data_IF_422722948802
#
_entry.id   IF_422722948802
#
_cell.length_a   1.000
_cell.length_b   1.000
_cell.length_c   1.000
_cell.angle_alpha   90.00
_cell.angle_beta   90.00
_cell.angle_gamma   90.00
#
_symmetry.space_group_name_H-M   'P 1'
#
loop_
_entity.id
_entity.type
_entity.pdbx_description
1 polymer ?
#
# COMPACT_ATOMS: atom_id res chain seq x y z
N UNK A 1 24.34 -30.54 -14.94
CA UNK A 1 24.43 -28.77 -14.80
C UNK A 1 22.97 -28.21 -16.07
N UNK A 2 22.01 -27.86 -15.05
CA UNK A 2 20.98 -27.25 -15.60
C UNK A 2 20.90 -25.97 -16.17
N UNK A 3 20.76 -25.81 -17.66
CA UNK A 3 20.55 -24.54 -18.00
C UNK A 3 19.19 -23.25 -17.19
N UNK A 4 20.05 -22.79 -16.88
CA UNK A 4 18.97 -21.63 -16.04
C UNK A 4 18.21 -21.14 -17.04
N UNK A 5 16.94 -21.05 -16.55
CA UNK A 5 15.73 -20.64 -17.42
C UNK A 5 16.07 -19.01 -17.08
N UNK A 6 16.15 -18.81 -18.67
CA UNK A 6 16.16 -17.40 -19.37
C UNK A 6 15.20 -16.63 -18.52
N UNK A 7 14.37 -16.55 -17.47
CA UNK A 7 13.13 -15.89 -16.91
C UNK A 7 13.35 -15.14 -15.96
N UNK A 8 13.96 -13.83 -15.74
CA UNK A 8 14.81 -13.22 -14.82
C UNK A 8 13.61 -12.27 -14.40
N UNK A 9 12.83 -11.47 -15.64
CA UNK A 9 11.96 -10.32 -15.62
C UNK A 9 10.38 -11.30 -15.52
N UNK A 10 9.79 -11.30 -14.12
CA UNK A 10 8.04 -11.27 -14.29
C UNK A 10 7.71 -11.11 -14.94
N UNK A 11 6.63 -11.71 -15.30
CA UNK A 11 5.43 -11.88 -16.30
C UNK A 11 4.47 -10.76 -15.77
N UNK A 12 4.01 -10.00 -16.82
CA UNK A 12 2.56 -9.41 -17.24
C UNK A 12 1.74 -9.87 -16.11
N UNK A 13 1.48 -9.51 -14.96
CA UNK A 13 -0.26 -10.13 -14.13
C UNK A 13 -0.71 -8.86 -13.80
N UNK A 14 -2.38 -9.82 -14.62
CA UNK A 14 -3.56 -8.74 -14.48
C UNK A 14 -3.37 -7.45 -14.99
N UNK A 15 -2.73 -7.24 -16.37
CA UNK A 15 -2.40 -6.12 -16.61
C UNK A 15 -1.51 -5.47 -16.32
N UNK A 16 -0.89 -5.97 -15.06
CA UNK A 16 0.43 -5.16 -14.19
C UNK A 16 1.78 -5.30 -15.20
N UNK A 17 2.23 -4.22 -15.43
CA UNK A 17 3.74 -4.58 -15.59
C UNK A 17 4.63 -3.44 -15.35
N UNK A 18 5.10 -3.74 -14.33
CA UNK A 18 6.15 -2.53 -13.47
C UNK A 18 7.18 -2.48 -14.24
N UNK A 19 7.65 -3.80 -14.42
CA UNK A 19 9.00 -3.52 -15.05
C UNK A 19 9.64 -3.23 -15.98
N UNK A 20 10.18 -1.75 -16.17
CA UNK A 20 10.24 -0.77 -17.39
C UNK A 20 10.80 0.58 -17.30
N UNK A 21 11.48 0.97 -18.29
CA UNK A 21 12.14 1.89 -18.01
C UNK A 21 11.41 3.09 -17.63
N UNK A 22 11.74 3.84 -16.50
CA UNK A 22 10.79 5.11 -16.23
C UNK A 22 11.36 5.98 -16.29
N UNK A 23 12.10 6.57 -17.28
CA UNK A 23 12.63 7.96 -17.39
C UNK A 23 11.81 8.23 -18.87
N UNK A 24 11.06 9.23 -18.49
CA UNK A 24 10.02 9.89 -19.57
C UNK A 24 10.46 10.36 -20.72
N UNK A 25 12.06 10.83 -20.60
CA UNK A 25 12.73 11.25 -21.81
C UNK A 25 13.11 10.06 -22.79
N UNK A 26 13.20 9.08 -22.62
CA UNK A 26 13.47 7.77 -23.23
C UNK A 26 12.53 7.09 -24.07
N UNK A 27 12.87 6.80 -24.97
CA UNK A 27 12.36 6.44 -26.26
C UNK A 27 11.55 4.95 -25.20
N UNK A 28 12.46 3.72 -24.66
CA UNK A 28 12.00 2.61 -24.36
C UNK A 28 11.20 2.90 -22.76
N UNK A 29 10.83 4.43 -22.75
CA UNK A 29 9.65 4.66 -21.48
C UNK A 29 8.46 3.84 -21.25
N UNK A 30 8.30 3.04 -20.61
CA UNK A 30 7.13 2.41 -20.59
C UNK A 30 7.08 1.32 -21.47
N UNK A 31 7.84 1.05 -22.20
CA UNK A 31 7.70 -0.18 -23.04
C UNK A 31 7.91 -1.66 -21.93
N UNK A 32 6.96 -2.68 -22.26
CA UNK A 32 7.41 -4.25 -21.75
C UNK A 32 8.36 -5.09 -22.37
N UNK A 33 9.00 -5.05 -21.26
CA UNK A 33 10.43 -6.39 -21.38
C UNK A 33 9.55 -7.43 -22.17
N UNK A 34 8.61 -8.24 -22.40
CA UNK A 34 7.94 -9.26 -22.96
C UNK A 34 7.81 -8.90 -24.24
N UNK A 35 7.38 -7.71 -24.39
CA UNK A 35 7.03 -7.36 -26.04
C UNK A 35 8.40 -6.55 -26.48
N UNK A 36 9.36 -6.02 -25.69
CA UNK A 36 10.56 -5.22 -26.27
C UNK A 36 11.36 -5.96 -25.90
N UNK A 37 12.20 -7.35 -25.90
CA UNK A 37 12.96 -7.88 -25.32
C UNK A 37 14.45 -6.82 -25.38
N UNK A 38 14.84 -6.76 -26.69
CA UNK A 38 16.10 -5.70 -27.02
C UNK A 38 15.62 -4.70 -26.22
N UNK A 39 15.28 -4.25 -25.47
CA UNK A 39 15.30 -2.93 -25.03
C UNK A 39 16.51 -2.62 -23.35
N UNK A 40 16.29 -3.96 -23.27
CA UNK A 40 16.76 -4.22 -21.62
C UNK A 40 17.67 -4.80 -21.58
N UNK A 41 18.57 -5.23 -20.46
CA UNK A 41 19.41 -6.11 -20.49
C UNK A 41 19.43 -6.30 -18.24
N UNK A 42 19.52 -7.94 -18.59
CA UNK A 42 19.58 -8.06 -16.72
C UNK A 42 21.07 -7.86 -16.37
N UNK A 43 20.93 -6.79 -15.49
CA UNK A 43 22.74 -6.70 -14.51
C UNK A 43 22.24 -7.60 -13.34
N UNK A 44 23.23 -7.73 -12.26
CA UNK A 44 23.35 -8.09 -11.25
C UNK A 44 23.95 -6.95 -10.35
N UNK A 45 23.38 -6.46 -9.28
CA UNK A 45 23.30 -5.83 -8.26
C UNK A 45 24.04 -6.63 -7.38
N UNK A 46 24.87 -6.31 -6.40
CA UNK A 46 25.86 -7.17 -5.28
C UNK A 46 24.96 -8.25 -4.42
N UNK A 47 25.60 -9.26 -4.60
CA UNK A 47 24.55 -10.56 -4.48
C UNK A 47 23.30 -10.64 -5.10
N UNK A 48 23.23 -11.08 -6.42
CA UNK A 48 22.91 -11.98 -7.52
C UNK A 48 21.36 -11.36 -7.27
N UNK A 49 21.32 -10.04 -7.05
CA UNK A 49 19.80 -9.01 -7.02
C UNK A 49 20.00 -9.05 -8.95
N UNK A 50 18.62 -9.65 -9.22
CA UNK A 50 18.52 -8.65 -11.30
C UNK A 50 17.71 -7.50 -10.93
N UNK A 51 18.62 -6.82 -11.67
CA UNK A 51 18.43 -5.88 -12.11
C UNK A 51 17.83 -5.30 -13.37
N UNK A 52 17.07 -4.59 -13.74
CA UNK A 52 16.29 -4.69 -15.08
C UNK A 52 17.38 -2.90 -15.96
N UNK A 53 18.53 -3.45 -16.41
CA UNK A 53 18.88 -2.06 -17.30
C UNK A 53 18.39 -1.53 -18.61
N UNK A 54 17.60 -0.51 -18.80
CA UNK A 54 17.31 0.25 -19.76
C UNK A 54 18.43 0.48 -21.14
N UNK A 55 18.80 -0.21 -21.95
CA UNK A 55 19.77 -0.31 -23.33
C UNK A 55 20.11 1.28 -23.98
N UNK A 56 18.60 1.96 -23.89
CA UNK A 56 18.97 3.35 -24.13
C UNK A 56 19.56 4.49 -23.44
N UNK A 57 18.97 4.53 -21.72
CA UNK A 57 19.24 5.41 -20.65
C UNK A 57 20.34 5.44 -20.27
N UNK A 58 20.20 3.58 -20.24
CA UNK A 58 21.14 3.06 -18.54
C UNK A 58 20.59 3.25 -17.54
N UNK A 59 19.48 3.22 -17.00
CA UNK A 59 18.72 3.54 -16.42
C UNK A 59 18.63 2.45 -15.91
N UNK A 60 18.18 2.05 -14.47
CA UNK A 60 18.81 0.51 -13.89
C UNK A 60 17.73 0.33 -12.95
N UNK A 61 16.19 0.16 -12.85
CA UNK A 61 15.48 0.07 -11.53
C UNK A 61 15.17 -1.00 -11.44
N UNK A 62 14.62 -1.49 -9.87
CA UNK A 62 14.92 -2.67 -9.36
C UNK A 62 13.88 -4.10 -9.76
N UNK A 63 14.00 -4.90 -10.23
CA UNK A 63 12.69 -5.28 -10.49
C UNK A 63 12.14 -5.80 -9.59
N UNK A 64 10.62 -5.63 -9.49
CA UNK A 64 9.30 -6.03 -8.50
C UNK A 64 8.71 -7.67 -8.64
N UNK A 65 8.09 -8.08 -8.19
CA UNK A 65 6.98 -8.87 -8.34
C UNK A 65 5.79 -8.04 -9.03
N UNK A 66 5.04 -8.47 -10.14
CA UNK A 66 3.86 -7.59 -10.46
C UNK A 66 2.59 -8.47 -9.97
N UNK A 67 2.64 -9.89 -9.85
CA UNK A 67 1.77 -10.59 -8.79
C UNK A 67 1.92 -9.66 -7.50
N UNK A 68 2.76 -9.62 -6.40
CA UNK A 68 3.14 -9.22 -5.59
C UNK A 68 2.50 -7.54 -5.81
N UNK A 69 2.46 -6.65 -6.65
CA UNK A 69 1.77 -5.87 -6.71
C UNK A 69 0.40 -5.56 -6.75
N UNK A 70 0.09 -6.31 -7.68
CA UNK A 70 -1.64 -6.93 -7.80
C UNK A 70 -2.07 -7.31 -6.92
N UNK A 71 -1.55 -8.17 -6.02
CA UNK A 71 -2.25 -8.39 -4.74
C UNK A 71 -2.50 -7.11 -3.36
N UNK A 72 -1.11 -6.39 -3.70
CA UNK A 72 -1.27 -5.40 -2.40
C UNK A 72 -2.00 -4.28 -3.15
N UNK A 73 -1.98 -4.35 -4.33
CA UNK A 73 -3.50 -3.39 -4.96
C UNK A 73 -4.86 -3.54 -4.48
N UNK A 74 -5.13 -5.09 -4.43
CA UNK A 74 -6.53 -5.43 -3.96
C UNK A 74 -6.81 -5.24 -2.77
N UNK A 75 -5.32 -5.66 -1.76
CA UNK A 75 -5.36 -5.03 -0.46
C UNK A 75 -6.02 -3.80 -0.07
N UNK A 76 -5.58 -2.98 -0.79
CA UNK A 76 -5.35 -1.23 -0.30
C UNK A 76 -7.15 -0.90 -1.21
N UNK A 77 -7.37 -1.42 -2.26
CA UNK A 77 -9.38 -1.00 -2.68
C UNK A 77 -10.26 -2.13 -2.29
N UNK A 78 -9.61 -3.20 -1.16
CA UNK A 78 -10.89 -3.72 -0.63
C UNK A 78 -11.74 -2.74 0.07
N UNK A 79 -11.77 -1.73 0.81
CA UNK A 79 -12.63 -1.39 1.39
C UNK A 79 -13.63 -0.23 0.52
N UNK A 80 -12.69 -0.16 -0.79
CA UNK A 80 -13.85 0.69 -2.01
C UNK A 80 -14.61 -0.06 -2.66
N UNK A 81 -14.67 -1.29 -2.46
CA UNK A 81 -15.41 -2.42 -2.88
C UNK A 81 -16.62 -2.23 -2.39
N UNK A 82 -16.99 -1.55 -1.45
CA UNK A 82 -18.54 -1.49 -0.40
C UNK A 82 -18.18 -3.52 0.07
N UNK A 83 -19.21 -2.69 1.11
CA UNK A 83 -19.76 -4.28 1.98
C UNK A 83 -20.61 -4.95 0.71
N UNK A 84 -20.39 -6.07 0.89
CA UNK A 84 -20.95 -7.16 -0.02
C UNK A 84 -22.45 -7.41 0.36
N UNK A 85 -23.46 -6.83 -0.37
CA UNK A 85 -24.93 -6.71 -0.23
C UNK A 85 -25.65 -7.77 0.39
N UNK A 86 -26.81 -7.90 1.34
CA UNK A 86 -27.04 -8.41 2.05
C UNK A 86 -27.44 -9.71 1.09
N UNK A 87 -27.21 -10.45 1.12
CA UNK A 87 -27.81 -11.89 0.31
C UNK A 87 -28.26 -12.70 0.84
N UNK A 88 -28.59 -14.07 0.30
CA UNK A 88 -28.76 -15.45 0.70
C UNK A 88 -27.60 -16.16 1.39
N UNK A 89 -27.43 -16.44 2.50
CA UNK A 89 -26.08 -17.65 2.87
C UNK A 89 -26.09 -19.13 2.18
N UNK A 90 -27.17 -19.05 1.75
CA UNK A 90 -26.74 -20.61 1.08
C UNK A 90 -26.28 -20.56 0.07
N UNK A 91 -25.11 -21.04 0.01
CA UNK A 91 -24.10 -21.26 -1.16
C UNK A 91 -24.76 -21.75 -2.26
N UNK A 92 -25.86 -22.85 -2.14
CA UNK A 92 -26.33 -23.71 -3.25
C UNK A 92 -27.65 -22.94 -3.44
N UNK A 93 -28.27 -22.06 -3.39
CA UNK A 93 -28.90 -21.66 -3.46
C UNK A 93 -28.37 -20.68 -4.39
N UNK A 94 -29.82 -20.62 -5.92
CA UNK A 94 -29.52 -19.28 -6.68
C UNK A 94 -29.53 -18.05 -6.23
N UNK A 95 -30.48 -17.94 -5.05
CA UNK A 95 -30.21 -16.55 -4.87
C UNK A 95 -28.64 -15.85 -4.09
N UNK A 96 -27.73 -16.92 -3.91
CA UNK A 96 -26.58 -16.58 -3.00
C UNK A 96 -26.07 -15.45 -4.36
N UNK A 97 -25.22 -14.51 -3.48
CA UNK A 97 -24.70 -13.06 -4.18
C UNK A 97 -25.69 -12.29 -4.40
N UNK A 98 -27.26 -12.42 -4.77
CA UNK A 98 -27.93 -11.40 -5.45
C UNK A 98 -28.67 -11.07 -4.19
N UNK A 99 -28.70 -9.35 -4.40
CA UNK A 99 -28.51 -8.03 -3.18
C UNK A 99 -30.25 -8.74 -2.83
N UNK A 100 -30.84 -8.25 -1.80
CA UNK A 100 -32.25 -7.83 -1.33
C UNK A 100 -32.78 -7.57 -1.45
N UNK A 101 -32.31 -6.29 -2.35
CA UNK A 101 -33.50 -4.90 -3.25
C UNK A 101 -33.95 -5.99 -4.20
N UNK A 102 -33.21 -6.90 -4.83
CA UNK A 102 -34.04 -7.51 -6.24
C UNK A 102 -34.95 -7.75 -6.49
N UNK A 103 -35.97 -7.38 -7.27
CA UNK A 103 -37.72 -7.55 -7.26
C UNK A 103 -37.59 -9.54 -7.07
N UNK A 104 -38.61 -9.76 -6.35
CA UNK A 104 -39.06 -11.42 -6.61
C UNK A 104 -38.07 -12.38 -6.06
N UNK A 105 -36.27 -12.19 -5.47
CA UNK A 105 -35.72 -12.74 -4.78
C UNK A 105 -36.01 -12.97 -3.66
N UNK A 106 -36.46 -11.45 -2.80
CA UNK A 106 -36.51 -11.76 -1.28
C UNK A 106 -38.20 -11.24 -1.55
N UNK A 107 -38.47 -11.38 -0.07
CA UNK A 107 -39.79 -10.82 1.22
C UNK A 107 -39.45 -10.50 1.84
N UNK A 108 -40.13 -9.34 2.59
CA UNK A 108 -40.26 -8.61 3.80
C UNK A 108 -40.72 -10.18 4.61
N UNK A 109 -40.01 -10.32 6.40
CA UNK A 109 -40.27 -11.23 7.02
C UNK A 109 -40.34 -10.98 8.54
N UNK A 110 -40.38 -9.74 8.56
CA UNK A 110 -40.82 -9.17 10.20
C UNK A 110 -39.09 -8.36 10.86
N UNK A 111 -39.22 -8.43 11.87
CA UNK A 111 -38.39 -7.71 12.39
C UNK A 111 -37.32 -8.81 13.30
N UNK A 112 -36.18 -8.91 13.53
CA UNK A 112 -35.88 -9.69 14.94
C UNK A 112 -36.15 -9.18 16.43
N UNK A 113 -35.92 -8.98 17.23
CA UNK A 113 -35.97 -8.91 18.61
C UNK A 113 -35.52 -7.40 18.85
N UNK A 114 -34.46 -7.20 18.33
CA UNK A 114 -33.59 -5.95 18.03
C UNK A 114 -34.24 -4.88 17.31
N UNK A 115 -35.18 -5.13 16.21
CA UNK A 115 -36.04 -4.12 15.87
C UNK A 115 -34.90 -4.34 14.17
N UNK A 116 -34.36 -5.22 13.80
CA UNK A 116 -33.05 -5.27 12.34
C UNK A 116 -34.37 -5.88 11.32
N UNK A 117 -34.90 -5.34 10.00
CA UNK A 117 -35.61 -5.97 9.26
C UNK A 117 -34.99 -7.66 8.85
N UNK A 118 -35.67 -8.30 8.66
CA UNK A 118 -35.42 -9.33 8.35
C UNK A 118 -35.97 -9.67 6.81
N UNK A 119 -35.30 -10.81 5.93
CA UNK A 119 -35.86 -10.46 4.77
C UNK A 119 -36.16 -12.39 4.31
N UNK A 120 -37.13 -13.13 3.90
CA UNK A 120 -36.73 -14.13 3.24
C UNK A 120 -36.36 -14.46 2.40
N UNK A 121 -35.50 -15.11 2.12
CA UNK A 121 -35.42 -15.75 0.31
C UNK A 121 -36.73 -16.80 -0.82
N UNK A 122 -36.60 -15.95 -1.75
CA UNK A 122 -38.02 -17.17 -1.95
C UNK A 122 -37.31 -18.60 -2.61
N UNK A 123 -36.31 -18.36 -3.26
CA UNK A 123 -36.01 -19.92 -3.30
C UNK A 123 -36.03 -20.90 -2.24
N UNK A 124 -34.90 -20.63 -1.47
CA UNK A 124 -34.45 -22.03 -0.13
C UNK A 124 -35.30 -21.34 0.88
N UNK A 125 -36.05 -20.72 1.13
CA UNK A 125 -36.86 -20.01 2.12
C UNK A 125 -36.01 -19.80 3.89
N UNK A 126 -34.64 -19.60 3.42
CA UNK A 126 -33.43 -19.19 4.60
C UNK A 126 -33.70 -17.48 4.68
N UNK A 127 -33.91 -17.13 6.10
CA UNK A 127 -33.97 -15.50 6.16
C UNK A 127 -32.43 -15.14 6.17
N UNK A 128 -32.26 -13.95 6.13
CA UNK A 128 -31.43 -13.09 6.17
C UNK A 128 -31.87 -11.71 6.86
N UNK A 129 -30.78 -11.00 7.92
CA UNK A 129 -31.25 -9.71 8.26
C UNK A 129 -29.58 -9.33 8.60
N UNK A 130 -29.32 -7.75 8.53
CA UNK A 130 -28.06 -7.15 8.78
C UNK A 130 -28.58 -6.41 9.83
N UNK A 131 -27.98 -7.15 11.17
CA UNK A 131 -27.70 -6.54 11.92
C UNK A 131 -27.33 -5.11 12.13
N UNK A 132 -27.36 -3.85 13.08
CA UNK A 132 -27.08 -2.98 13.60
C UNK A 132 -25.59 -3.11 13.85
N UNK A 133 -24.99 -2.58 13.12
CA UNK A 133 -23.26 -2.06 13.63
C UNK A 133 -22.53 -2.54 15.53
N UNK A 134 -23.64 -1.98 15.81
CA UNK A 134 -23.48 -1.73 17.47
C UNK A 134 -24.37 -2.52 17.95
N UNK A 135 -24.45 -3.59 17.46
CA UNK A 135 -26.05 -4.77 17.72
C UNK A 135 -25.24 -5.23 19.55
N UNK A 136 -24.25 -5.45 19.32
CA UNK A 136 -23.54 -6.52 19.95
C UNK A 136 -22.87 -5.70 21.25
N UNK A 137 -23.22 -4.43 21.39
CA UNK A 137 -22.11 -3.49 21.96
C UNK A 137 -23.01 -2.91 23.07
N UNK A 138 -22.36 -3.20 24.26
CA UNK A 138 -22.93 -2.26 25.93
C UNK A 138 -22.22 -1.17 25.54
N UNK A 139 -23.07 -0.35 26.64
CA UNK A 139 -22.17 1.21 26.92
C UNK A 139 -22.34 2.04 25.23
N UNK A 140 -22.73 2.21 24.24
CA UNK A 140 -22.56 2.56 23.02
C UNK A 140 -22.60 3.95 22.72
N UNK A 141 -22.53 4.61 24.06
CA UNK A 141 -22.57 6.02 24.23
C UNK A 141 -21.11 6.53 24.91
N UNK A 142 -20.27 5.43 24.75
CA UNK A 142 -18.87 6.20 24.79
C UNK A 142 -18.48 6.22 23.46
N UNK A 143 -19.16 5.35 22.15
CA UNK A 143 -18.14 5.60 20.76
C UNK A 143 -17.88 7.07 20.25
N UNK A 144 -19.00 8.12 20.65
CA UNK A 144 -18.62 9.34 20.21
C UNK A 144 -17.70 10.04 20.88
N UNK A 145 -17.93 9.68 22.36
CA UNK A 145 -16.27 10.64 22.94
C UNK A 145 -15.34 10.03 23.03
N UNK A 146 -14.94 8.51 22.76
CA UNK A 146 -13.83 7.84 22.24
C UNK A 146 -13.69 8.31 21.06
N UNK A 147 -14.51 8.56 19.64
CA UNK A 147 -14.01 8.93 18.41
C UNK A 147 -14.10 10.30 18.67
N UNK A 148 -14.39 11.41 19.30
CA UNK A 148 -13.81 12.65 19.27
C UNK A 148 -12.33 12.54 20.22
N UNK A 149 -12.02 11.98 21.06
CA UNK A 149 -11.17 12.44 21.98
C UNK A 149 -9.54 11.54 20.72
N UNK A 150 -9.76 10.50 20.18
CA UNK A 150 -8.92 10.04 19.45
C UNK A 150 -8.73 10.89 18.21
N UNK A 151 -9.63 11.89 17.72
CA UNK A 151 -9.28 12.49 16.72
C UNK A 151 -8.98 13.67 16.27
N UNK A 152 -9.09 14.42 18.35
CA UNK A 152 -8.41 15.13 18.62
C UNK A 152 -7.22 15.13 19.76
N UNK A 153 -6.17 13.96 19.39
CA UNK A 153 -5.12 12.95 19.68
C UNK A 153 -4.97 13.48 21.09
N UNK A 154 -5.82 12.85 21.86
CA UNK A 154 -5.56 12.22 23.39
C UNK A 154 -5.29 10.97 23.63
N UNK A 155 -4.26 11.08 24.44
CA UNK A 155 -3.46 9.67 24.24
C UNK A 155 -4.32 8.72 25.32
N UNK A 156 -4.33 7.34 24.45
CA UNK A 156 -5.35 6.71 25.01
C UNK A 156 -5.26 6.20 26.39
N UNK A 157 -4.73 6.54 27.09
CA UNK A 157 -4.25 5.79 28.79
C UNK A 157 -5.17 7.24 29.40
N UNK A 158 -5.24 8.53 28.96
CA UNK A 158 -6.11 9.81 28.90
C UNK A 158 -8.10 9.33 28.95
N UNK A 159 -7.92 8.71 27.53
CA UNK A 159 -8.77 8.38 27.10
C UNK A 159 -9.72 7.14 28.36
N UNK A 160 -8.59 6.25 28.70
CA UNK A 160 -9.27 5.59 30.07
C UNK A 160 -9.66 6.37 31.14
N UNK A 161 -8.38 6.45 31.63
CA UNK A 161 -8.75 7.99 32.71
C UNK A 161 -9.98 8.68 32.66
N UNK A 162 -10.52 8.99 31.76
CA UNK A 162 -11.33 10.30 32.08
C UNK A 162 -12.71 9.72 31.84
N UNK A 163 -12.95 8.66 30.94
CA UNK A 163 -14.08 7.84 31.18
C UNK A 163 -14.54 6.56 31.86
N UNK A 164 -13.37 6.66 32.53
CA UNK A 164 -13.53 5.46 33.33
C UNK A 164 -13.80 4.17 32.81
N UNK A 165 -13.13 3.62 31.57
CA UNK A 165 -13.16 2.16 30.87
C UNK A 165 -11.99 1.88 31.50
N UNK A 166 -12.15 0.09 30.86
CA UNK A 166 -11.16 -0.86 30.58
C UNK A 166 -10.46 -0.66 29.36
N UNK A 167 -9.03 -0.57 29.24
CA UNK A 167 -8.39 -1.18 28.24
C UNK A 167 -8.76 -1.92 26.74
N UNK A 168 -9.17 -3.08 27.48
CA UNK A 168 -9.97 -3.93 26.41
C UNK A 168 -11.33 -3.13 25.54
N UNK A 169 -12.37 -2.52 26.59
CA UNK A 169 -13.37 -1.94 25.98
C UNK A 169 -12.74 -0.82 25.01
N UNK A 170 -11.85 0.05 25.35
CA UNK A 170 -10.89 1.17 24.25
C UNK A 170 -10.24 0.65 22.84
N UNK A 171 -10.20 -0.30 23.10
CA UNK A 171 -9.67 -1.55 21.88
C UNK A 171 -10.36 -1.50 21.26
N UNK A 172 -11.59 -2.57 21.62
CA UNK A 172 -12.54 -2.98 21.19
C UNK A 172 -13.51 -1.41 20.39
N UNK A 173 -13.24 -0.10 21.15
CA UNK A 173 -14.21 0.66 20.42
C UNK A 173 -13.16 1.16 19.23
N UNK A 174 -12.00 0.83 19.06
CA UNK A 174 -11.00 1.61 18.30
C UNK A 174 -11.31 0.97 16.76
N UNK A 175 -11.51 -0.88 17.01
CA UNK A 175 -11.96 -1.52 16.17
C UNK A 175 -13.00 -1.19 15.37
N UNK A 176 -13.82 -0.86 16.33
CA UNK A 176 -15.21 -0.66 15.82
C UNK A 176 -15.25 0.80 15.18
N UNK A 177 -14.85 1.61 15.45
CA UNK A 177 -14.85 2.99 15.05
C UNK A 177 -14.22 2.94 13.87
N UNK A 178 -12.59 2.22 13.38
CA UNK A 178 -12.11 1.91 12.19
C UNK A 178 -13.08 1.17 11.25
N UNK A 179 -13.60 -0.14 11.60
CA UNK A 179 -14.26 0.06 10.80
C UNK A 179 -15.55 0.34 9.97
N UNK A 180 -16.00 1.38 11.00
CA UNK A 180 -16.91 2.18 10.64
C UNK A 180 -16.80 3.39 9.38
N UNK A 181 -15.54 4.02 10.38
CA UNK A 181 -15.16 5.07 9.22
C UNK A 181 -14.48 4.01 7.80
N UNK A 182 -13.68 2.91 7.76
CA UNK A 182 -13.79 2.75 6.76
C UNK A 182 -14.82 2.30 5.66
N UNK A 183 -15.76 2.00 5.95
CA UNK A 183 -17.20 1.36 5.60
C UNK A 183 -17.99 3.32 5.29
N UNK A 184 -17.74 4.08 5.46
CA UNK A 184 -18.25 5.49 5.49
C UNK A 184 -17.57 5.79 4.28
N UNK A 185 -15.92 5.61 4.47
CA UNK A 185 -14.90 6.22 3.43
C UNK A 185 -15.47 5.51 2.02
N UNK A 186 -15.22 4.05 1.75
CA UNK A 186 -15.30 3.19 0.89
C UNK A 186 -16.86 2.97 0.24
N UNK A 187 -17.91 3.43 0.95
CA UNK A 187 -19.23 4.25 -0.02
C UNK A 187 -18.95 5.48 -0.38
N UNK A 188 -18.13 6.68 -0.12
CA UNK A 188 -18.16 8.02 -0.89
C UNK A 188 -17.12 7.32 -2.41
N UNK A 189 -16.10 6.95 -1.61
CA UNK A 189 -14.81 6.64 -2.71
C UNK A 189 -15.57 5.84 -4.02
N UNK A 190 -16.19 4.71 -3.80
CA UNK A 190 -16.78 4.37 -4.68
C UNK A 190 -17.71 5.25 -5.63
N UNK A 191 -18.10 6.16 -5.50
CA UNK A 191 -18.91 7.09 -6.04
C UNK A 191 -17.81 8.22 -7.19
N UNK A 192 -16.57 8.35 -7.00
CA UNK A 192 -15.54 8.69 -7.53
C UNK A 192 -15.22 8.28 -8.79
N UNK A 193 -15.40 7.05 -8.94
CA UNK A 193 -15.10 6.27 -10.50
C UNK A 193 -16.34 6.80 -11.19
N UNK A 194 -17.01 7.08 -11.03
CA UNK A 194 -18.12 7.57 -12.09
C UNK A 194 -18.03 9.41 -12.38
N UNK A 195 -17.13 10.01 -11.52
CA UNK A 195 -17.19 11.41 -11.37
C UNK A 195 -16.13 12.04 -12.57
N UNK A 196 -16.42 13.31 -13.39
CA UNK A 196 -15.85 13.83 -14.78
C UNK A 196 -14.96 14.46 -13.62
N UNK A 197 -13.67 14.47 -13.45
CA UNK A 197 -12.89 15.70 -13.23
C UNK A 197 -11.91 15.74 -14.20
N UNK A 198 -11.78 16.82 -13.98
CA UNK A 198 -11.37 17.71 -15.21
C UNK A 198 -9.62 17.82 -14.52
N UNK A 199 -9.13 17.86 -13.52
CA UNK A 199 -7.89 18.11 -12.94
C UNK A 199 -7.74 17.85 -11.43
N UNK A 200 -6.84 16.96 -11.50
CA UNK A 200 -6.48 16.71 -9.75
C UNK A 200 -5.03 16.97 -9.23
N UNK A 201 -4.82 18.01 -8.79
CA UNK A 201 -3.40 18.24 -7.68
C UNK A 201 -3.25 17.71 -6.70
N UNK A 202 -2.39 16.54 -6.07
CA UNK A 202 -2.42 15.80 -5.87
C UNK A 202 -0.69 15.17 -4.79
N UNK A 203 -0.82 15.82 -3.34
CA UNK A 203 0.72 15.94 -3.02
C UNK A 203 0.27 14.34 -2.39
N UNK A 204 1.34 14.06 -2.55
CA UNK A 204 1.81 12.54 -1.89
C UNK A 204 3.64 12.30 -1.31
N UNK A 205 3.28 12.19 0.30
CA UNK A 205 4.45 11.95 1.25
C UNK A 205 4.55 10.61 1.37
N UNK A 206 5.38 10.03 2.28
CA UNK A 206 5.92 9.40 2.81
C UNK A 206 6.15 9.40 4.20
N UNK A 207 5.59 8.71 5.36
CA UNK A 207 5.45 8.96 6.62
C UNK A 207 6.32 7.48 7.39
N UNK A 208 7.38 7.79 8.37
CA UNK A 208 8.09 6.10 8.99
C UNK A 208 7.05 6.50 10.62
N UNK A 209 6.43 5.54 10.79
CA UNK A 209 5.99 5.02 12.33
C UNK A 209 6.78 4.18 12.77
N UNK A 210 7.41 4.72 13.95
CA UNK A 210 8.29 3.91 15.02
C UNK A 210 7.48 3.47 15.70
N UNK A 211 7.24 2.10 15.92
CA UNK A 211 5.90 1.37 16.97
C UNK A 211 6.64 0.72 17.64
N UNK A 212 6.51 0.73 19.40
CA UNK A 212 6.67 -0.52 19.95
C UNK A 212 5.72 -1.34 20.10
N UNK A 213 5.87 -2.76 20.41
CA UNK A 213 4.91 -3.41 19.91
C UNK A 213 4.72 -4.46 21.00
N UNK A 214 4.84 -3.85 22.18
CA UNK A 214 4.88 -4.33 23.54
C UNK A 214 4.84 -5.40 24.01
N UNK A 215 5.90 -6.26 23.47
CA UNK A 215 6.56 -7.40 23.87
C UNK A 215 7.35 -7.17 25.40
N UNK A 216 7.20 -7.34 26.52
CA UNK A 216 8.09 -7.03 27.72
C UNK A 216 9.97 -7.73 27.82
N UNK A 217 10.15 -8.63 26.67
CA UNK A 217 10.96 -9.81 26.20
C UNK A 217 12.09 -8.87 25.49
N UNK A 218 11.37 -8.18 24.23
CA UNK A 218 11.91 -8.07 23.42
C UNK A 218 11.38 -5.76 22.84
N UNK A 219 12.34 -5.15 23.62
CA UNK A 219 11.76 -3.35 23.49
C UNK A 219 12.24 -3.12 22.19
N UNK A 220 12.79 -4.00 20.60
CA UNK A 220 13.15 -3.53 19.68
C UNK A 220 11.77 -2.85 18.55
N UNK A 221 11.85 -1.77 18.48
CA UNK A 221 10.89 -1.05 17.79
C UNK A 221 10.60 -1.66 16.18
N UNK A 222 9.28 -1.78 16.12
CA UNK A 222 8.90 -1.72 14.93
C UNK A 222 8.97 -0.50 13.81
N UNK A 223 9.59 -0.54 12.87
CA UNK A 223 9.19 0.84 11.71
C UNK A 223 8.38 0.07 10.53
N UNK A 224 7.34 1.06 10.44
CA UNK A 224 6.30 1.28 9.44
C UNK A 224 6.23 2.23 8.67
N UNK A 225 5.96 2.10 7.68
CA UNK A 225 6.12 3.40 6.53
C UNK A 225 4.61 3.45 5.90
N UNK A 226 4.18 4.86 5.71
CA UNK A 226 2.76 4.62 5.78
C UNK A 226 3.04 5.91 4.59
N UNK A 227 2.24 5.85 3.09
CA UNK A 227 2.38 6.50 2.30
C UNK A 227 0.66 7.03 2.36
N UNK A 228 0.81 8.15 2.01
CA UNK A 228 -0.28 9.01 2.04
C UNK A 228 -0.43 10.09 0.56
N UNK A 229 -1.55 10.81 0.46
CA UNK A 229 -2.06 11.21 -0.98
C UNK A 229 -2.99 12.17 -0.68
N UNK A 230 -3.22 13.52 -0.58
CA UNK A 230 -4.20 15.00 -0.56
C UNK A 230 -4.12 15.93 -1.97
N UNK A 231 -5.55 16.27 -2.25
CA UNK A 231 -5.95 16.83 -3.29
C UNK A 231 -5.66 18.37 -2.54
N UNK A 232 -4.61 19.38 -2.83
CA UNK A 232 -3.83 20.02 -2.77
C UNK A 232 -5.37 21.33 -3.06
N UNK A 233 -6.89 20.82 -3.78
CA UNK A 233 -7.75 21.70 -4.04
C UNK A 233 -8.75 21.48 -3.27
N UNK A 234 -9.12 20.39 -2.38
CA UNK A 234 -10.52 19.82 -1.89
C UNK A 234 -9.85 19.38 -0.52
N UNK A 235 -8.20 19.72 -0.15
CA UNK A 235 -7.53 18.81 1.16
C UNK A 235 -8.69 17.33 1.89
N UNK A 236 -8.99 16.49 0.72
CA UNK A 236 -9.52 15.35 0.20
C UNK A 236 -7.78 14.55 1.03
N UNK A 237 -8.17 13.58 2.33
CA UNK A 237 -7.07 12.64 1.75
C UNK A 237 -7.31 11.60 1.19
N UNK A 238 -6.87 11.05 0.37
CA UNK A 238 -7.57 9.87 -0.45
C UNK A 238 -6.85 8.38 0.04
N UNK A 239 -5.94 8.42 0.74
CA UNK A 239 -5.48 7.35 2.14
C UNK A 239 -4.24 7.76 2.01
N UNK A 240 -4.21 6.80 3.51
CA UNK A 240 -2.91 6.56 4.43
C UNK A 240 -2.81 5.21 4.34
N UNK A 241 -1.68 4.87 3.51
CA UNK A 241 -1.20 3.15 3.47
C UNK A 241 -0.72 2.72 4.24
N UNK A 242 -0.05 2.34 5.35
CA UNK A 242 0.74 1.92 5.84
C UNK A 242 1.00 0.71 5.42
N UNK A 243 2.46 0.17 5.42
CA UNK A 243 3.30 -1.23 4.65
C UNK A 243 3.08 -2.59 5.99
N UNK A 244 1.71 -2.68 6.43
CA UNK A 244 1.39 -3.37 7.02
C UNK A 244 -0.18 -4.13 6.81
N UNK A 245 -0.44 -5.39 6.92
CA UNK A 245 -1.34 -6.11 6.36
C UNK A 245 -1.57 -6.65 7.90
N UNK A 246 -2.37 -6.94 8.40
CA UNK A 246 -2.83 -7.13 9.87
C UNK A 246 -3.70 -8.70 9.74
N UNK A 247 -4.07 -8.49 7.99
CA UNK A 247 -5.31 -9.67 8.27
C UNK A 247 -4.66 -10.98 8.03
N UNK A 248 -3.48 -11.04 7.81
CA UNK A 248 -3.09 -12.22 7.05
C UNK A 248 -2.19 -12.92 8.90
N UNK A 249 -2.08 -14.20 8.25
CA UNK A 249 -1.69 -14.80 9.53
C UNK A 249 -0.32 -15.24 8.89
N UNK A 250 0.89 -14.78 10.19
CA UNK A 250 2.18 -15.05 9.81
C UNK A 250 3.07 -16.39 9.54
N UNK A 251 2.33 -17.14 10.68
CA UNK A 251 2.86 -18.35 10.12
C UNK A 251 2.57 -19.28 8.93
N UNK A 252 1.25 -18.92 8.63
CA UNK A 252 0.68 -19.18 7.08
C UNK A 252 1.48 -18.89 6.41
N UNK A 253 1.60 -17.54 6.16
CA UNK A 253 2.52 -16.88 4.95
C UNK A 253 3.98 -17.31 4.79
N UNK A 254 4.68 -17.74 6.22
CA UNK A 254 5.74 -18.71 6.13
C UNK A 254 6.08 -19.89 5.92
N UNK A 255 4.78 -20.36 6.12
CA UNK A 255 4.39 -22.00 5.84
C UNK A 255 4.71 -21.98 4.50
N UNK A 256 3.92 -20.92 3.53
CA UNK A 256 3.84 -20.68 2.34
C UNK A 256 4.95 -20.40 1.63
N UNK A 257 5.62 -19.36 1.77
CA UNK A 257 7.26 -19.48 1.44
C UNK A 257 7.74 -20.30 1.66
N UNK A 258 8.08 -21.70 2.55
CA UNK A 258 9.08 -22.57 2.64
C UNK A 258 8.33 -23.79 1.62
N UNK A 259 7.10 -23.83 1.34
CA UNK A 259 6.12 -24.51 0.49
C UNK A 259 6.67 -24.33 -1.26
N UNK A 260 6.53 -22.72 -1.41
CA UNK A 260 7.15 -22.38 -2.54
C UNK A 260 8.37 -22.61 -3.10
N UNK A 261 9.35 -22.81 -1.92
CA UNK A 261 10.72 -22.73 -2.08
C UNK A 261 11.24 -21.13 -2.68
N UNK A 262 10.44 -20.25 -1.52
CA UNK A 262 10.76 -18.85 -1.73
C UNK A 262 12.69 -18.58 -1.40
N UNK A 263 13.19 -19.20 -0.56
CA UNK A 263 14.28 -18.99 0.09
C UNK A 263 15.33 -18.99 -1.30
N UNK A 264 15.36 -19.84 -2.32
CA UNK A 264 16.00 -20.32 -3.34
C UNK A 264 15.80 -19.40 -4.45
N UNK A 265 14.61 -18.65 -4.65
CA UNK A 265 14.27 -17.72 -5.41
C UNK A 265 14.65 -16.16 -5.27
N UNK A 266 14.76 -15.65 -6.61
CA UNK A 266 15.31 -14.13 -6.65
C UNK A 266 13.72 -13.55 -5.50
N UNK A 267 13.86 -12.34 -4.98
CA UNK A 267 12.76 -11.83 -4.32
C UNK A 267 11.71 -11.22 -5.45
N UNK A 268 11.58 -11.06 -6.78
CA UNK A 268 10.94 -10.67 -7.27
C UNK A 268 9.83 -12.07 -8.34
N UNK A 269 10.70 -13.12 -7.95
CA UNK A 269 10.22 -14.43 -8.44
C UNK A 269 9.55 -14.89 -7.54
N UNK A 270 9.56 -14.61 -6.58
CA UNK A 270 8.88 -15.15 -4.89
C UNK A 270 7.18 -15.14 -4.91
N UNK A 271 6.60 -15.95 -4.96
CA UNK A 271 5.08 -16.36 -4.36
C UNK A 271 4.61 -15.08 -3.29
N UNK A 272 5.98 -15.50 -2.33
CA UNK A 272 5.47 -14.47 -0.85
C UNK A 272 6.23 -12.92 -1.09
N UNK A 273 6.33 -12.72 -2.49
CA UNK A 273 7.58 -11.28 -3.04
C UNK A 273 7.26 -10.08 -2.19
N UNK A 274 5.97 -10.06 -1.42
CA UNK A 274 5.53 -8.33 -0.93
C UNK A 274 5.84 -8.37 0.41
N UNK A 275 6.02 -9.67 0.74
CA UNK A 275 6.09 -9.63 2.52
C UNK A 275 7.39 -10.11 3.18
N UNK A 276 7.78 -9.04 4.31
CA UNK A 276 9.16 -9.44 4.74
C UNK A 276 9.14 -10.47 5.53
N UNK A 277 9.66 -11.80 4.88
CA UNK A 277 9.83 -13.17 5.54
C UNK A 277 10.79 -12.82 6.98
N UNK A 278 10.71 -13.98 7.75
CA UNK A 278 12.09 -13.85 8.99
C UNK A 278 13.38 -14.26 8.01
N UNK A 279 13.04 -14.67 6.78
CA UNK A 279 14.63 -14.79 5.87
C UNK A 279 15.22 -13.68 6.18
N UNK A 280 14.28 -13.09 5.00
CA UNK A 280 14.78 -11.35 4.36
C UNK A 280 14.95 -10.89 5.36
N UNK A 281 14.51 -10.61 6.40
CA UNK A 281 15.13 -9.56 7.78
C UNK A 281 16.09 -10.03 8.30
N UNK A 282 16.31 -11.61 8.08
CA UNK A 282 17.87 -12.47 9.15
C UNK A 282 18.78 -12.04 7.79
N UNK A 283 18.81 -11.77 6.52
CA UNK A 283 19.21 -11.72 5.57
C UNK A 283 20.06 -10.11 5.38
N UNK A 284 18.93 -9.32 6.00
CA UNK A 284 18.73 -7.85 5.71
C UNK A 284 19.61 -7.65 6.54
N UNK A 285 19.62 -7.82 7.80
CA UNK A 285 20.68 -7.46 9.01
C UNK A 285 22.24 -7.74 9.16
N UNK A 286 22.06 -9.33 8.55
CA UNK A 286 23.36 -10.05 8.32
C UNK A 286 24.17 -9.30 7.56
N UNK A 287 23.72 -8.63 6.43
CA UNK A 287 24.13 -7.84 5.11
C UNK A 287 25.15 -6.30 6.00
N UNK A 288 24.16 -5.95 6.89
CA UNK A 288 24.56 -4.63 7.18
C UNK A 288 25.79 -4.69 8.07
N UNK A 289 26.10 -6.05 9.05
CA UNK A 289 27.08 -6.29 9.89
C UNK A 289 28.23 -6.62 8.90
N UNK A 290 27.83 -7.16 7.34
CA UNK A 290 29.54 -7.44 6.54
C UNK A 290 30.07 -6.37 5.76
N UNK A 291 28.85 -4.81 5.55
CA UNK A 291 29.22 -4.37 5.19
C UNK A 291 29.98 -3.28 6.22
N UNK A 292 29.72 -3.28 7.64
CA UNK A 292 30.85 -2.45 8.83
C UNK A 292 32.17 -3.61 8.68
N UNK A 293 31.94 -4.55 8.87
CA UNK A 293 33.43 -5.23 9.02
C UNK A 293 34.31 -5.71 7.63
N UNK A 294 34.52 -4.64 6.92
CA UNK A 294 35.20 -4.57 5.60
C UNK A 294 36.05 -5.54 4.91
N UNK A 295 35.87 -6.40 4.28
CA UNK A 295 36.63 -7.14 3.79
C UNK A 295 36.84 -6.82 1.78
N UNK A 296 37.87 -6.64 1.54
CA UNK A 296 38.11 -5.79 0.47
C UNK A 296 38.13 -6.49 -0.90
N UNK A 297 38.39 -5.58 -1.98
CA UNK A 297 38.73 -5.84 -3.51
C UNK A 297 37.47 -5.85 -4.67
N UNK A 298 37.00 -6.83 -4.31
CA UNK A 298 36.07 -7.33 -5.20
C UNK A 298 34.54 -6.44 -4.77
N UNK A 299 34.32 -5.90 -3.48
CA UNK A 299 33.71 -5.23 -2.68
C UNK A 299 33.74 -3.89 -3.17
N UNK A 300 35.17 -3.36 -3.47
CA UNK A 300 34.83 -2.39 -3.88
C UNK A 300 34.88 -1.32 -5.27
N UNK A 301 34.77 -2.55 -6.36
CA UNK A 301 34.47 -2.14 -7.50
C UNK A 301 32.87 -1.90 -7.43
N UNK A 302 32.05 -2.93 -6.73
CA UNK A 302 30.58 -2.98 -6.36
C UNK A 302 30.16 -1.54 -5.32
N UNK A 303 31.31 -1.15 -4.30
CA UNK A 303 31.06 -0.13 -3.90
C UNK A 303 30.85 0.76 -4.79
N UNK A 304 32.11 1.40 -5.28
CA UNK A 304 32.36 2.31 -6.22
C UNK A 304 30.45 2.20 -7.55
N UNK A 305 30.19 1.70 -7.63
CA UNK A 305 29.03 1.35 -8.68
C UNK A 305 27.82 1.61 -7.97
N UNK A 306 28.05 1.22 -6.60
CA UNK A 306 26.88 1.65 -5.59
C UNK A 306 26.76 2.63 -5.07
N UNK A 307 28.16 3.50 -4.79
CA UNK A 307 28.46 4.61 -4.24
C UNK A 307 28.27 6.19 -5.62
N UNK A 308 28.30 5.27 -6.62
CA UNK A 308 27.84 6.26 -7.72
C UNK A 308 26.32 5.69 -8.25
N UNK A 309 25.70 4.93 -7.70
CA UNK A 309 24.04 4.78 -7.20
C UNK A 309 23.59 5.78 -6.26
N UNK A 310 24.59 5.22 -5.35
CA UNK A 310 24.03 5.90 -3.54
C UNK A 310 24.61 7.83 -3.97
N UNK A 311 25.32 8.28 -4.49
CA UNK A 311 24.99 9.40 -4.91
C UNK A 311 24.65 10.30 -6.59
N UNK A 312 23.65 9.30 -6.76
CA UNK A 312 22.09 9.65 -7.45
C UNK A 312 21.40 10.35 -5.81
N UNK A 313 21.56 10.85 -5.27
CA UNK A 313 20.44 11.71 -4.34
C UNK A 313 18.87 11.26 -4.22
N UNK A 314 18.67 10.16 -5.69
CA UNK A 314 17.43 9.68 -6.16
C UNK A 314 17.53 8.02 -5.74
N UNK A 315 18.59 7.42 -5.04
CA UNK A 315 17.76 6.08 -4.48
C UNK A 315 18.34 6.07 -3.54
N UNK A 316 17.29 6.39 -2.58
CA UNK A 316 17.34 6.36 -1.29
C UNK A 316 16.55 4.34 -1.23
N UNK A 317 17.19 3.31 -0.31
CA UNK A 317 16.58 2.25 0.47
C UNK A 317 15.69 2.36 1.51
N UNK A 318 14.68 1.68 0.90
CA UNK A 318 13.63 2.41 1.86
C UNK A 318 13.07 0.96 3.05
N UNK A 319 13.84 0.27 2.44
CA UNK A 319 13.56 -1.30 3.21
C UNK A 319 14.53 -1.68 4.20
N UNK A 320 15.49 -0.61 4.35
CA UNK A 320 16.51 -1.64 5.30
C UNK A 320 16.39 -1.61 6.72
N UNK A 321 16.37 -3.01 7.23
CA UNK A 321 16.36 -3.25 8.65
C UNK A 321 17.45 -3.39 9.44
N UNK A 322 17.61 -3.15 10.54
CA UNK A 322 18.43 -3.25 11.29
C UNK A 322 18.41 -3.89 12.68
N UNK A 323 19.69 -4.14 13.78
CA UNK A 323 19.52 -5.03 14.85
C UNK A 323 18.26 -4.27 15.71
N UNK A 324 18.23 -3.19 15.63
CA UNK A 324 17.46 -2.25 16.45
C UNK A 324 15.95 -2.43 16.31
N UNK A 325 15.65 -2.97 15.33
CA UNK A 325 14.28 -2.91 14.96
C UNK A 325 14.04 -4.55 14.95
N UNK A 326 12.73 -4.90 14.90
CA UNK A 326 12.02 -6.37 14.90
C UNK A 326 10.96 -6.28 13.56
N UNK A 327 10.37 -7.33 13.41
CA UNK A 327 8.80 -7.66 12.74
C UNK A 327 8.00 -7.69 13.52
N UNK A 328 6.95 -7.49 13.14
CA UNK A 328 5.48 -7.67 13.31
C UNK A 328 4.99 -8.74 14.14
N UNK A 329 4.91 -9.28 15.76
CA UNK A 329 4.34 -10.29 16.35
C UNK A 329 3.22 -11.26 15.17
N UNK A 330 2.30 -10.44 14.63
CA UNK A 330 1.10 -10.61 14.25
C UNK A 330 0.98 -10.24 12.76
N UNK A 331 0.40 -10.61 11.64
CA UNK A 331 0.15 -9.90 10.54
C UNK A 331 1.46 -9.79 9.91
N UNK A 332 1.17 -9.23 8.89
CA UNK A 332 2.90 -8.98 7.78
C UNK A 332 3.33 -7.88 7.40
N UNK A 333 4.66 -7.34 7.85
CA UNK A 333 5.00 -6.30 7.03
C UNK A 333 5.17 -6.56 5.90
N UNK A 334 4.89 -5.44 5.02
CA UNK A 334 5.13 -5.32 3.62
C UNK A 334 6.30 -4.34 3.03
N UNK A 335 7.31 -4.95 2.04
CA UNK A 335 8.14 -4.11 1.79
C UNK A 335 7.48 -2.71 1.29
N UNK A 336 8.16 -1.67 1.48
CA UNK A 336 7.45 -0.30 1.37
C UNK A 336 7.04 0.10 0.16
N UNK A 337 8.29 -0.46 -0.59
CA UNK A 337 7.87 -0.23 -2.17
C UNK A 337 6.77 -0.97 -2.74
N UNK A 338 5.80 -2.06 -2.63
CA UNK A 338 5.18 -2.47 -3.20
C UNK A 338 4.00 -1.95 -2.50
N UNK A 339 3.75 -1.31 -1.51
CA UNK A 339 2.60 -0.14 -0.85
C UNK A 339 2.68 1.06 -1.69
N UNK A 340 3.99 1.47 -2.31
CA UNK A 340 4.30 2.81 -2.56
C UNK A 340 3.22 2.41 -4.22
N UNK A 341 3.95 1.63 -4.69
CA UNK A 341 3.62 1.17 -6.29
C UNK A 341 2.06 0.52 -6.09
N UNK A 342 1.33 0.65 -5.33
CA UNK A 342 -0.13 -0.34 -5.46
C UNK A 342 -0.82 0.87 -4.99
N UNK A 343 -0.14 2.27 -4.08
CA UNK A 343 -0.92 2.97 -3.61
C UNK A 343 -1.21 4.16 -5.32
N UNK A 344 -0.56 4.43 -5.91
CA UNK A 344 -0.53 4.82 -7.17
C UNK A 344 -1.67 4.06 -8.24
N UNK A 345 -1.31 2.87 -8.05
CA UNK A 345 -2.42 2.13 -8.59
C UNK A 345 -3.91 2.26 -7.98
N UNK A 346 -3.96 1.89 -6.86
CA UNK A 346 -5.09 2.42 -5.98
C UNK A 346 -5.49 3.95 -6.25
N UNK A 347 -4.90 5.16 -6.74
CA UNK A 347 -5.78 6.38 -7.22
C UNK A 347 -6.14 6.45 -8.29
N UNK A 348 -5.22 5.58 -9.33
CA UNK A 348 -5.90 5.65 -10.57
C UNK A 348 -6.76 4.57 -10.74
N UNK A 349 -7.56 3.56 -9.77
CA UNK A 349 -8.48 2.52 -9.86
C UNK A 349 -9.81 3.31 -9.36
N UNK A 350 -9.34 4.62 -8.17
CA UNK A 350 -10.60 5.23 -7.37
C UNK A 350 -11.09 6.29 -8.52
N UNK A 351 -10.16 6.28 -9.46
CA UNK A 351 -10.90 7.73 -10.31
C UNK A 351 -10.57 7.36 -11.67
N UNK A 352 -10.77 6.59 -12.69
CA UNK A 352 -10.59 6.31 -13.79
C UNK A 352 -10.90 7.36 -14.71
N UNK A 353 -12.19 7.97 -14.37
CA UNK A 353 -12.84 9.02 -15.34
C UNK A 353 -11.85 10.66 -15.41
N UNK A 354 -10.79 10.72 -14.07
CA UNK A 354 -9.71 12.02 -14.32
C UNK A 354 -8.98 12.19 -15.23
N UNK A 355 -9.22 13.27 -15.54
CA UNK A 355 -8.65 13.59 -17.56
C UNK A 355 -7.40 14.26 -17.28
N UNK A 356 -6.72 15.28 -15.50
CA UNK A 356 -5.53 15.45 -15.94
C UNK A 356 -4.73 15.27 -14.22
N UNK A 357 -3.69 14.91 -14.05
CA UNK A 357 -3.24 14.81 -13.43
C UNK A 357 -1.89 15.49 -12.88
N UNK A 358 -1.88 15.94 -11.78
CA UNK A 358 -0.09 16.57 -10.98
C UNK A 358 -0.43 16.10 -9.77
N UNK A 359 0.93 15.93 -9.91
CA UNK A 359 1.60 15.06 -8.54
C UNK A 359 2.84 16.03 -8.27
N UNK A 360 2.57 15.96 -6.77
CA UNK A 360 3.36 17.13 -5.94
C UNK A 360 3.80 15.98 -5.34
N UNK A 361 5.28 15.69 -5.71
CA UNK A 361 6.07 14.73 -4.85
C UNK A 361 7.34 14.86 -3.92
N UNK A 362 7.42 14.47 -2.78
CA UNK A 362 8.72 14.65 -2.32
C UNK A 362 9.84 14.12 -3.10
N UNK A 363 11.16 14.09 -2.93
CA UNK A 363 12.13 13.81 -3.34
C UNK A 363 12.86 12.68 -3.10
N UNK A 364 12.32 11.59 -2.72
CA UNK A 364 12.11 10.14 -2.76
C UNK A 364 11.70 9.91 -4.37
N UNK A 365 13.01 9.05 -4.29
CA UNK A 365 12.81 7.94 -5.48
C UNK A 365 12.14 6.69 -6.16
N UNK A 366 11.95 6.11 -4.75
CA UNK A 366 10.52 5.17 -4.83
C UNK A 366 9.66 5.48 -5.08
N UNK A 367 9.10 6.86 -4.71
CA UNK A 367 7.83 7.19 -5.45
C UNK A 367 7.55 7.59 -6.43
N UNK A 368 8.55 8.54 -6.86
CA UNK A 368 8.81 9.06 -8.40
C UNK A 368 8.80 7.88 -9.41
N UNK A 369 9.61 6.63 -9.01
CA UNK A 369 9.77 5.34 -9.88
C UNK A 369 8.16 4.52 -9.58
N UNK A 370 7.37 4.65 -8.64
CA UNK A 370 6.14 4.59 -8.33
C UNK A 370 5.44 4.81 -9.40
N UNK A 371 4.96 6.27 -9.30
CA UNK A 371 4.40 7.44 -10.47
C UNK A 371 4.63 7.54 -11.81
N UNK A 372 5.62 7.51 -12.34
CA UNK A 372 6.04 7.39 -13.91
C UNK A 372 5.67 5.72 -13.94
N UNK A 373 5.88 5.04 -13.58
CA UNK A 373 5.86 3.50 -13.99
C UNK A 373 4.51 3.10 -14.17
N UNK A 374 3.29 3.99 -12.89
CA UNK A 374 1.99 3.36 -12.96
C UNK A 374 1.13 4.15 -13.90
N UNK A 375 1.25 5.70 -13.69
CA UNK A 375 0.79 6.66 -15.03
C UNK A 375 1.43 6.70 -16.43
N UNK A 376 2.21 5.95 -16.64
CA UNK A 376 3.32 5.80 -18.06
C UNK A 376 2.35 6.21 -19.16
N UNK A 377 1.42 5.78 -19.33
CA UNK A 377 0.36 5.99 -20.75
C UNK A 377 -0.26 7.19 -20.41
N UNK A 378 -0.42 7.87 -19.23
CA UNK A 378 -0.88 9.58 -18.88
C UNK A 378 0.29 10.47 -19.20
N UNK A 379 1.43 9.64 -19.02
CA UNK A 379 2.52 10.98 -19.01
C UNK A 379 2.43 10.81 -20.53
N UNK A 380 2.93 9.93 -21.29
CA UNK A 380 3.42 9.65 -22.83
C UNK A 380 1.87 10.74 -23.47
N UNK A 381 0.78 10.65 -23.07
CA UNK A 381 -0.52 11.30 -23.88
C UNK A 381 -0.59 12.89 -22.92
N UNK A 382 0.31 13.11 -22.17
CA UNK A 382 0.48 14.63 -21.14
C UNK A 382 -0.79 14.79 -20.69
N UNK A 383 -1.27 13.71 -19.68
CA UNK A 383 -2.62 13.82 -19.08
C UNK A 383 -2.01 13.80 -17.38
N UNK A 384 -0.77 13.27 -17.57
CA UNK A 384 0.05 12.88 -16.43
C UNK A 384 1.23 13.85 -16.15
N UNK A 385 1.72 14.72 -15.05
CA UNK A 385 2.51 15.52 -14.57
C UNK A 385 3.24 15.26 -13.35
N UNK A 386 4.22 15.21 -12.98
CA UNK A 386 5.02 14.75 -11.72
C UNK A 386 6.31 16.23 -11.43
N UNK A 387 5.93 16.92 -10.31
CA UNK A 387 6.61 17.90 -9.97
C UNK A 387 7.25 17.52 -8.65
N UNK A 388 8.51 17.70 -8.32
CA UNK A 388 9.04 17.37 -7.17
C UNK A 388 9.25 18.67 -6.09
N UNK A 389 9.01 18.74 -5.11
CA UNK A 389 8.72 20.02 -4.19
C UNK A 389 9.86 19.72 -3.36
N UNK A 390 11.03 20.38 -3.26
CA UNK A 390 11.73 20.84 -2.50
C UNK A 390 11.58 21.98 -1.47
N UNK A 391 11.50 21.68 -0.23
CA UNK A 391 11.31 23.06 1.21
C UNK A 391 12.54 22.86 1.45
N UNK A 392 13.13 24.03 1.22
CA UNK A 392 14.40 24.43 2.37
C UNK A 392 14.44 25.05 3.73
N UNK A 393 14.89 23.53 3.82
CA UNK A 393 14.30 23.45 5.81
C UNK A 393 15.36 24.72 6.61
N UNK A 394 16.48 25.19 5.95
CA UNK A 394 16.33 26.82 6.53
C UNK A 394 15.93 27.67 6.08
N UNK A 395 15.15 28.15 5.40
CA UNK A 395 13.69 28.95 5.57
C UNK A 395 13.14 29.29 6.57
N UNK A 396 13.38 29.98 6.84
CA UNK A 396 11.94 31.13 7.79
C UNK A 396 10.47 30.33 7.77
N UNK A 397 9.57 30.82 8.42
CA UNK A 397 8.10 30.28 8.52
C UNK A 397 7.79 31.74 7.44
N UNK A 398 8.12 32.86 6.99
CA UNK A 398 7.34 33.64 6.36
C UNK A 398 7.98 33.98 5.05
N UNK A 399 9.37 33.20 4.64
CA UNK A 399 9.93 32.82 3.69
C UNK A 399 9.18 31.33 2.84
N UNK A 400 9.08 30.54 3.62
CA UNK A 400 8.53 29.22 3.54
C UNK A 400 7.01 29.78 2.95
N UNK A 401 6.29 30.79 3.52
CA UNK A 401 4.86 31.34 3.62
C UNK A 401 4.76 31.95 1.90
N UNK A 402 6.03 33.17 1.92
CA UNK A 402 6.15 33.86 0.48
C UNK A 402 6.18 32.77 -0.65
N UNK A 403 6.98 31.69 -0.37
CA UNK A 403 7.53 30.88 -1.28
C UNK A 403 6.12 29.78 -1.84
N UNK A 404 5.54 29.51 -1.09
CA UNK A 404 4.14 28.88 -1.01
C UNK A 404 3.08 29.58 -1.81
N UNK A 405 3.05 30.82 -1.11
CA UNK A 405 2.23 31.76 -2.13
C UNK A 405 2.51 31.83 -3.27
N UNK A 406 4.09 32.12 -3.81
CA UNK A 406 4.50 32.53 -5.40
C UNK A 406 4.41 31.35 -5.76
N UNK A 407 4.38 30.12 -5.42
CA UNK A 407 4.25 28.80 -6.20
C UNK A 407 2.59 28.51 -6.54
N UNK A 408 1.92 29.09 -5.69
CA UNK A 408 0.29 28.48 -5.60
C UNK A 408 -0.48 29.90 -6.62
N UNK A 409 0.37 31.07 -6.89
CA UNK A 409 -0.32 31.98 -8.33
C UNK A 409 0.60 31.27 -9.87
N UNK A 410 1.75 30.33 -9.32
CA UNK A 410 1.95 29.98 -10.64
C UNK A 410 0.82 28.93 -11.43
N UNK A 411 0.26 28.07 -10.26
CA UNK A 411 -0.81 27.07 -10.59
C UNK A 411 -1.91 27.50 -11.20
#
# INVERSE_FOLDING_TARGET
MAKASKAWIPNTYNGIQYNTCKNPRCESYGLSPEQHPQAYRITYGGKALPLLQCVKCGEVPPIKSNQGIDEEVKRLIAHCMGEKPLSCLNEECSNHGVPVGTKKAYRSFGKTASGTQRYRCNECGKTVSKPKASSRQRETYHNIDIFKMLVNKVPLSRIVDMLGISWSLLYHRIDYIHSQCMAFAGNRESKLATMDIERLNISIDRQEHVINWSERKDKRNIVLSAITSVDNTSHYVFGVHPNFDGSVDRDSIEALAQKNGDADLAAPLRGTARYWTQADYTNAVNNKVFKLLGSGDLMTRVKTKYAKLERREDVENFDEKTNDEQLPDYGMQIHAEYTMIAHFYYLKALMPMAKKWRFFLDQESGIRAACLAVFKDEVKAHKAEAFYVSINKRMTIDEKRQATGAAKALL
#
